data_IF_975491232762
#
_entry.id   IF_975491232762
#
_cell.length_a   1.000
_cell.length_b   1.000
_cell.length_c   1.000
_cell.angle_alpha   90.00
_cell.angle_beta   90.00
_cell.angle_gamma   90.00
#
_symmetry.space_group_name_H-M   'P 1'
#
loop_
_entity.id
_entity.type
_entity.pdbx_description
1 polymer ?
#
# COMPACT_ATOMS: atom_id res chain seq x y z
N UNK A 1 9.88 -12.04 -12.69
CA UNK A 1 11.04 -11.82 -13.93
C UNK A 1 11.84 -10.62 -12.68
N UNK A 2 12.71 -11.15 -12.72
CA UNK A 2 13.60 -10.08 -11.92
C UNK A 2 14.18 -8.57 -12.60
N UNK A 3 13.80 -7.67 -11.62
CA UNK A 3 14.03 -6.68 -12.11
C UNK A 3 15.36 -5.83 -12.28
N UNK A 4 16.19 -4.93 -13.60
CA UNK A 4 17.30 -4.36 -13.54
C UNK A 4 17.58 -3.48 -12.59
N UNK A 5 18.26 -3.19 -12.21
CA UNK A 5 19.22 -2.30 -11.21
C UNK A 5 18.96 -0.88 -11.54
N UNK A 6 19.61 -0.76 -12.94
CA UNK A 6 19.68 0.93 -12.81
C UNK A 6 18.45 0.95 -14.05
N UNK A 7 17.31 1.03 -12.91
CA UNK A 7 15.88 0.88 -14.04
C UNK A 7 14.64 1.92 -13.11
N UNK A 8 14.45 3.15 -13.36
CA UNK A 8 13.42 3.70 -12.67
C UNK A 8 12.37 2.84 -12.00
N UNK A 9 11.73 1.53 -12.42
CA UNK A 9 11.16 0.79 -12.22
C UNK A 9 11.97 0.40 -10.52
N UNK A 10 13.05 -0.35 -10.80
CA UNK A 10 14.01 -0.43 -9.67
C UNK A 10 14.16 0.47 -8.15
N UNK A 11 14.19 1.75 -9.08
CA UNK A 11 14.17 3.15 -7.74
C UNK A 11 12.83 3.05 -7.09
N UNK A 12 11.66 2.93 -7.95
CA UNK A 12 10.07 2.98 -7.37
C UNK A 12 10.31 1.67 -6.68
N UNK A 13 9.94 0.39 -6.94
CA UNK A 13 10.24 -0.97 -6.06
C UNK A 13 10.53 -0.86 -5.00
N UNK A 14 12.41 -0.12 -5.09
CA UNK A 14 13.31 -0.21 -3.53
C UNK A 14 12.35 0.59 -2.90
N UNK A 15 11.90 1.89 -3.51
CA UNK A 15 11.59 2.91 -2.12
C UNK A 15 9.92 2.68 -1.71
N UNK A 16 9.24 1.96 -2.44
CA UNK A 16 7.96 1.27 -2.26
C UNK A 16 8.36 0.02 -0.92
N UNK A 17 9.15 -0.70 -0.98
CA UNK A 17 9.54 -2.02 -0.75
C UNK A 17 9.97 -0.92 1.05
N UNK A 18 10.70 -0.25 0.77
CA UNK A 18 11.59 0.00 1.90
C UNK A 18 10.43 1.03 3.05
N UNK A 19 9.25 1.79 2.20
CA UNK A 19 8.07 2.21 2.77
C UNK A 19 7.57 1.38 3.76
N UNK A 20 7.36 0.16 3.30
CA UNK A 20 6.75 -1.24 4.30
C UNK A 20 7.87 -2.02 4.90
N UNK A 21 9.17 -2.01 4.28
CA UNK A 21 9.81 -2.55 5.33
C UNK A 21 11.44 -1.86 5.94
N UNK A 22 11.36 -0.61 6.26
CA UNK A 22 12.43 -0.13 6.94
C UNK A 22 13.83 -1.09 7.55
N UNK A 23 13.67 -1.82 7.96
CA UNK A 23 14.54 -2.50 8.59
C UNK A 23 15.50 -3.71 7.23
N UNK A 24 15.16 -3.35 5.92
CA UNK A 24 15.56 -3.84 4.91
C UNK A 24 16.27 -2.70 4.34
N UNK A 25 16.59 -1.55 4.64
CA UNK A 25 17.43 -0.62 4.03
C UNK A 25 19.08 -1.14 4.24
N UNK A 26 19.16 -2.36 5.43
CA UNK A 26 20.55 -2.11 5.47
C UNK A 26 21.07 -4.03 4.75
N UNK A 27 20.41 -4.14 3.49
CA UNK A 27 20.23 -5.14 2.87
C UNK A 27 19.93 -4.99 1.46
N UNK A 28 19.12 -4.00 1.27
CA UNK A 28 17.93 -3.66 -0.18
C UNK A 28 18.99 -3.55 -1.57
N UNK A 29 20.04 -3.13 -1.09
CA UNK A 29 21.21 -2.80 -1.75
C UNK A 29 22.55 -3.72 -2.38
N UNK A 30 22.65 -4.64 -1.00
CA UNK A 30 23.22 -6.01 -1.24
C UNK A 30 23.45 -6.54 -2.73
N UNK A 31 24.49 -6.90 -3.36
CA UNK A 31 24.84 -7.44 -4.82
C UNK A 31 24.14 -8.72 -4.87
N UNK A 32 23.31 -9.56 -4.26
CA UNK A 32 22.89 -10.56 -3.85
C UNK A 32 21.62 -10.50 -3.67
N UNK A 33 20.76 -9.13 -3.43
CA UNK A 33 19.26 -8.60 -3.31
C UNK A 33 19.06 -8.57 -4.60
N UNK A 34 17.77 -8.94 -4.72
CA UNK A 34 16.93 -8.70 -6.32
C UNK A 34 15.40 -8.50 -5.58
N UNK A 35 15.39 -7.82 -6.68
CA UNK A 35 13.57 -7.72 -6.88
C UNK A 35 12.93 -8.59 -8.16
N UNK A 36 11.87 -9.34 -7.78
CA UNK A 36 11.26 -9.96 -9.05
C UNK A 36 9.73 -9.26 -8.79
N UNK A 37 9.26 -9.52 -10.28
CA UNK A 37 7.83 -9.15 -10.11
C UNK A 37 7.08 -10.67 -10.56
N UNK A 38 6.05 -11.19 -9.74
CA UNK A 38 5.21 -12.37 -9.69
C UNK A 38 4.74 -11.62 -10.66
N UNK A 39 4.25 -12.85 -12.06
CA UNK A 39 3.04 -12.67 -13.37
C UNK A 39 2.25 -13.70 -12.61
N UNK A 40 1.11 -12.85 -12.46
CA UNK A 40 -0.31 -13.53 -12.25
C UNK A 40 -0.47 -14.61 -13.33
N UNK A 41 -1.20 -15.66 -13.05
CA UNK A 41 -1.66 -16.57 -13.92
C UNK A 41 -2.86 -16.98 -12.98
N UNK A 42 -3.17 -17.48 -12.40
CA UNK A 42 -4.50 -18.09 -11.27
C UNK A 42 -3.53 -17.63 -10.00
N UNK A 43 -4.39 -18.30 -9.34
CA UNK A 43 -4.15 -18.70 -7.40
C UNK A 43 -5.78 -19.51 -7.51
N UNK A 44 -5.42 -20.38 -6.24
CA UNK A 44 -6.39 -21.09 -5.53
C UNK A 44 -6.78 -20.79 -4.15
N UNK A 45 -7.74 -20.71 -4.10
CA UNK A 45 -8.20 -19.58 -2.72
C UNK A 45 -8.69 -21.33 -1.53
N UNK A 46 -8.59 -21.35 -0.85
CA UNK A 46 -9.19 -21.95 -0.04
C UNK A 46 -9.51 -21.26 1.26
N UNK A 47 -11.05 -20.77 1.21
CA UNK A 47 -12.13 -20.19 1.99
C UNK A 47 -12.39 -20.93 3.71
N UNK A 48 -11.95 -22.14 3.42
CA UNK A 48 -12.64 -23.02 4.54
C UNK A 48 -13.04 -24.29 3.48
N UNK A 49 -14.51 -24.27 5.06
CA UNK A 49 -14.96 -25.85 4.71
C UNK A 49 -16.11 -25.86 4.12
N UNK A 50 -15.76 -26.59 2.56
CA UNK A 50 -16.62 -26.29 1.37
C UNK A 50 -16.13 -25.41 0.44
N UNK A 51 -14.98 -24.66 0.80
CA UNK A 51 -15.28 -23.32 0.12
C UNK A 51 -14.10 -23.31 -0.82
N UNK A 52 -13.85 -23.36 -1.84
CA UNK A 52 -12.15 -23.97 -2.91
C UNK A 52 -12.90 -22.96 -3.99
N UNK A 53 -11.60 -22.06 -4.53
CA UNK A 53 -12.29 -21.12 -5.51
C UNK A 53 -11.00 -21.53 -6.08
N UNK A 54 -11.43 -21.72 -7.85
CA UNK A 54 -10.01 -21.12 -8.98
C UNK A 54 -10.70 -19.55 -9.10
N UNK A 55 -8.98 -18.64 -8.87
CA UNK A 55 -9.20 -17.70 -9.28
C UNK A 55 -8.43 -17.11 -11.01
N UNK A 56 -8.77 -16.62 -11.13
CA UNK A 56 -7.99 -15.81 -12.69
C UNK A 56 -7.31 -14.65 -12.47
N UNK A 57 -6.42 -14.02 -13.35
CA UNK A 57 -5.72 -13.19 -13.57
C UNK A 57 -6.76 -11.82 -12.99
N UNK A 58 -8.03 -11.90 -13.53
CA UNK A 58 -8.31 -10.74 -13.40
C UNK A 58 -9.33 -10.48 -12.16
N UNK A 59 -9.46 -11.75 -11.22
CA UNK A 59 -9.96 -11.85 -9.64
C UNK A 59 -9.21 -11.08 -8.84
N UNK A 60 -7.65 -11.39 -9.35
CA UNK A 60 -6.43 -10.87 -8.20
C UNK A 60 -6.06 -9.30 -8.39
N UNK A 61 -6.48 -8.67 -9.91
CA UNK A 61 -5.73 -7.35 -10.37
C UNK A 61 -6.83 -6.37 -9.89
N UNK A 62 -6.24 -5.21 -9.14
CA UNK A 62 -7.34 -3.67 -9.30
C UNK A 62 -7.03 -3.59 -10.60
N UNK A 63 -8.57 -3.57 -11.24
CA UNK A 63 -8.73 -2.65 -12.70
C UNK A 63 -8.34 -1.28 -12.43
N UNK A 64 -7.10 -1.29 -13.37
CA UNK A 64 -6.72 0.50 -13.28
C UNK A 64 -6.22 0.78 -15.10
N UNK A 65 -6.77 1.63 -15.83
CA UNK A 65 -6.56 2.23 -16.71
C UNK A 65 -5.16 3.37 -16.82
N UNK A 66 -4.85 4.01 -15.18
CA UNK A 66 -4.33 5.10 -14.82
C UNK A 66 -2.88 4.42 -14.43
N UNK A 67 -1.86 3.45 -14.38
CA UNK A 67 -1.27 2.89 -13.53
C UNK A 67 0.04 4.14 -13.30
N UNK A 68 0.22 4.63 -14.91
CA UNK A 68 1.41 5.74 -14.38
C UNK A 68 1.23 6.98 -13.93
N UNK A 69 -0.25 7.29 -13.36
CA UNK A 69 -0.94 8.70 -13.00
C UNK A 69 -0.10 8.18 -11.47
N UNK A 70 -1.13 6.84 -11.06
CA UNK A 70 -0.95 6.18 -9.80
C UNK A 70 0.63 6.18 -9.26
N UNK A 71 1.67 5.58 -10.39
CA UNK A 71 2.84 5.51 -10.06
C UNK A 71 3.44 6.90 -9.84
N UNK A 72 3.32 7.81 -10.28
CA UNK A 72 4.22 9.11 -10.61
C UNK A 72 3.41 9.70 -8.86
N UNK A 73 2.63 9.92 -8.53
CA UNK A 73 1.54 10.41 -6.99
C UNK A 73 2.19 9.87 -6.00
N UNK A 74 2.34 8.58 -5.93
CA UNK A 74 1.74 7.77 -4.42
C UNK A 74 3.28 7.95 -3.88
N UNK A 75 4.08 8.36 -3.79
CA UNK A 75 5.61 9.19 -3.39
C UNK A 75 5.10 10.66 -2.50
N UNK A 76 5.01 10.83 -3.84
CA UNK A 76 5.12 12.41 -2.92
C UNK A 76 3.54 12.36 -1.73
N UNK A 77 2.44 11.63 -1.86
CA UNK A 77 1.44 11.72 -0.97
C UNK A 77 1.58 11.03 -0.02
N UNK A 78 2.33 10.02 -0.29
CA UNK A 78 3.09 8.99 0.90
C UNK A 78 3.81 9.90 2.27
N UNK A 79 4.66 11.00 1.31
CA UNK A 79 5.72 11.95 1.85
C UNK A 79 5.20 12.69 2.76
N UNK A 80 4.20 13.85 1.86
CA UNK A 80 3.38 14.37 2.59
C UNK A 80 2.37 14.18 3.41
N UNK A 81 1.90 13.34 3.46
CA UNK A 81 0.97 12.63 4.75
C UNK A 81 2.09 12.25 6.13
N UNK A 82 3.04 11.54 5.98
CA UNK A 82 4.19 11.31 7.07
C UNK A 82 4.75 12.72 7.61
N UNK A 83 5.11 13.95 6.96
CA UNK A 83 5.74 15.02 7.23
C UNK A 83 4.23 15.86 7.45
N UNK A 84 3.42 16.14 7.17
CA UNK A 84 2.16 17.36 7.52
C UNK A 84 1.06 16.96 8.59
N UNK A 85 1.00 15.60 8.20
CA UNK A 85 -0.32 14.76 8.81
C UNK A 85 -0.18 13.57 9.03
N UNK A 86 0.72 13.20 10.52
CA UNK A 86 1.01 12.09 11.30
C UNK A 86 -0.57 11.96 12.20
N UNK A 87 -0.78 13.00 12.70
CA UNK A 87 -1.76 12.49 13.56
C UNK A 87 -3.15 12.15 12.61
N UNK A 88 -3.59 12.47 11.67
CA UNK A 88 -4.15 11.62 11.15
C UNK A 88 -4.30 10.35 10.76
N UNK A 89 -2.53 9.76 10.46
CA UNK A 89 -2.38 8.51 10.04
C UNK A 89 -2.92 7.44 11.53
N UNK A 90 -1.79 8.60 12.64
CA UNK A 90 -2.23 7.74 13.89
C UNK A 90 -3.58 7.54 14.56
N UNK A 91 -4.44 8.38 14.18
CA UNK A 91 -6.28 8.43 14.07
C UNK A 91 -6.67 7.14 13.30
N UNK A 92 -6.43 7.38 11.90
CA UNK A 92 -6.60 6.05 11.39
C UNK A 92 -6.11 4.99 11.34
N UNK A 93 -5.08 4.67 12.28
CA UNK A 93 -4.36 3.25 12.99
C UNK A 93 -5.43 2.73 14.08
N UNK A 94 -5.49 3.91 14.84
CA UNK A 94 -6.11 3.78 16.19
C UNK A 94 -7.01 3.64 16.42
N UNK A 95 -7.70 4.35 15.59
CA UNK A 95 -9.94 4.24 15.50
C UNK A 95 -10.11 4.03 14.42
N UNK A 96 -9.57 3.82 13.26
CA UNK A 96 -10.76 3.37 12.03
C UNK A 96 -10.48 1.45 12.37
N UNK A 97 -8.96 1.10 12.26
CA UNK A 97 -8.63 0.09 12.24
C UNK A 97 -8.25 -0.83 13.98
N UNK A 98 -8.51 -0.03 14.92
CA UNK A 98 -8.21 -0.75 15.71
C UNK A 98 -6.55 -1.06 16.63
N UNK A 99 -5.87 -0.83 15.56
CA UNK A 99 -4.72 -1.12 15.82
C UNK A 99 -3.83 -0.80 16.75
N UNK A 100 -4.40 -0.48 17.98
CA UNK A 100 -3.56 -0.15 19.22
C UNK A 100 -2.04 1.09 19.19
N UNK A 101 -1.37 1.59 20.35
CA UNK A 101 -0.94 2.65 20.31
C UNK A 101 0.39 2.40 19.33
N UNK A 102 1.21 3.31 18.74
CA UNK A 102 2.42 2.91 17.96
C UNK A 102 2.65 3.74 16.74
N UNK A 103 4.04 4.09 16.83
CA UNK A 103 4.62 4.84 15.79
C UNK A 103 4.53 4.79 14.29
N UNK A 104 2.53 5.12 13.93
CA UNK A 104 2.15 4.47 12.77
C UNK A 104 2.92 5.18 11.51
N UNK A 105 3.01 5.00 10.73
CA UNK A 105 3.16 5.70 9.01
C UNK A 105 2.72 5.34 8.19
N UNK A 106 2.28 6.13 7.33
CA UNK A 106 1.67 5.24 5.47
C UNK A 106 2.77 5.01 4.92
N UNK A 107 2.59 3.33 4.50
CA UNK A 107 3.66 2.92 3.70
C UNK A 107 3.60 3.44 2.34
N UNK A 108 2.27 2.82 2.11
CA UNK A 108 1.95 2.77 0.48
C UNK A 108 0.22 3.18 0.33
N UNK A 109 -0.24 3.92 -0.85
CA UNK A 109 -1.57 3.62 -1.19
C UNK A 109 -1.88 3.14 -2.31
N UNK A 110 -3.20 2.92 -2.90
CA UNK A 110 -3.63 2.19 -4.02
C UNK A 110 -4.74 2.84 -4.68
N UNK A 111 -5.71 2.68 -5.16
CA UNK A 111 -6.96 3.09 -5.42
C UNK A 111 -7.77 2.36 -4.53
N UNK A 112 -7.47 1.61 -3.70
CA UNK A 112 -8.58 0.59 -2.68
C UNK A 112 -8.02 1.09 -1.42
N UNK A 113 -7.29 1.65 -1.25
CA UNK A 113 -6.49 2.44 0.28
C UNK A 113 -5.42 2.68 0.75
N UNK A 114 -5.09 2.31 1.96
CA UNK A 114 -3.47 2.46 2.14
C UNK A 114 -3.22 1.63 3.37
N UNK A 115 -1.95 1.15 3.50
CA UNK A 115 -0.92 0.37 4.57
C UNK A 115 -0.33 1.04 5.40
N UNK A 116 -0.85 1.29 6.51
CA UNK A 116 0.19 1.65 7.79
C UNK A 116 1.13 0.49 8.26
N UNK A 117 2.13 1.25 8.54
CA UNK A 117 2.94 0.16 9.22
C UNK A 117 3.17 1.04 10.78
N UNK A 118 3.86 0.31 11.56
CA UNK A 118 4.72 0.55 12.87
C UNK A 118 5.39 -1.00 13.53
N UNK A 119 6.50 -0.74 13.13
CA UNK A 119 7.86 -1.44 13.30
C UNK A 119 7.26 -2.82 12.36
N UNK A 120 7.12 -3.99 13.16
CA UNK A 120 6.62 -5.18 12.09
C UNK A 120 4.95 -5.50 12.06
N UNK A 121 4.52 -4.78 12.25
CA UNK A 121 3.05 -4.26 12.20
C UNK A 121 2.62 -3.64 10.96
N UNK A 122 1.58 -4.71 10.44
CA UNK A 122 1.37 -3.61 8.87
C UNK A 122 -0.28 -3.98 9.12
N UNK A 123 -1.21 -3.33 8.82
CA UNK A 123 -2.73 -2.90 9.09
C UNK A 123 -2.76 -2.07 7.42
N UNK A 124 -3.78 -2.48 6.82
CA UNK A 124 -4.40 -2.53 5.50
C UNK A 124 -6.17 -1.37 5.92
N UNK A 125 -6.07 -0.26 5.55
CA UNK A 125 -7.49 0.38 6.04
C UNK A 125 -7.68 0.72 4.08
N UNK A 126 -9.20 -0.18 4.08
CA UNK A 126 -9.67 0.10 3.03
C UNK A 126 -10.54 1.43 2.75
N UNK A 127 -10.60 2.19 1.71
CA UNK A 127 -11.91 2.90 1.12
C UNK A 127 -13.12 2.29 1.07
N UNK A 128 -14.17 3.18 1.49
CA UNK A 128 -15.42 2.37 1.17
C UNK A 128 -15.68 2.48 -0.54
N UNK A 129 -15.18 2.52 -1.43
CA UNK A 129 -14.97 2.60 -2.69
C UNK A 129 -13.84 2.52 -3.24
N UNK A 130 -13.39 1.77 -4.45
CA UNK A 130 -12.09 2.36 -5.05
C UNK A 130 -11.93 3.56 -5.64
N UNK A 131 -11.27 3.95 -5.73
CA UNK A 131 -11.07 5.15 -6.73
C UNK A 131 -10.68 4.68 -7.79
N UNK A 132 -10.93 5.38 -9.01
CA UNK A 132 -10.81 5.78 -10.36
C UNK A 132 -10.03 6.50 -10.91
N UNK A 133 -9.52 7.67 -10.12
CA UNK A 133 -8.19 8.62 -10.53
C UNK A 133 -7.95 9.07 -9.19
N UNK A 134 -6.05 9.19 -9.48
CA UNK A 134 -5.56 9.98 -8.23
C UNK A 134 -6.08 11.09 -7.16
N UNK A 135 -6.70 12.03 -8.68
CA UNK A 135 -7.30 13.06 -7.87
C UNK A 135 -8.74 13.32 -7.24
N UNK A 136 -9.13 11.53 -6.66
CA UNK A 136 -9.98 11.55 -5.77
C UNK A 136 -9.45 11.19 -4.25
N UNK A 137 -8.10 10.73 -4.36
CA UNK A 137 -7.52 10.61 -2.98
C UNK A 137 -7.51 11.77 -2.08
N UNK A 138 -7.07 12.63 -2.55
CA UNK A 138 -7.21 13.78 -1.18
C UNK A 138 -8.40 13.95 -1.02
N UNK A 139 -9.31 13.62 -1.65
CA UNK A 139 -10.51 14.15 -0.62
C UNK A 139 -11.41 12.54 -0.05
N UNK A 140 -10.47 11.60 -0.75
CA UNK A 140 -10.91 10.22 -0.01
C UNK A 140 -10.60 10.34 1.17
N UNK A 141 -8.66 10.88 1.61
CA UNK A 141 -7.97 10.96 2.80
C UNK A 141 -8.77 11.93 4.11
N UNK A 142 -9.31 13.18 3.16
CA UNK A 142 -9.97 13.84 4.64
C UNK A 142 -11.37 13.24 4.81
N UNK A 143 -12.52 13.01 3.97
CA UNK A 143 -13.16 11.69 4.92
C UNK A 143 -12.54 10.81 5.91
N UNK A 144 -11.54 10.20 5.07
CA UNK A 144 -10.97 9.32 6.45
C UNK A 144 -11.11 9.84 8.03
N UNK A 145 -10.07 10.88 7.43
CA UNK A 145 -9.92 11.59 8.66
C UNK A 145 -11.40 12.26 9.44
N UNK A 146 -11.96 12.78 8.99
CA UNK A 146 -13.39 12.89 9.15
C UNK A 146 -14.28 11.74 10.04
N UNK A 147 -14.08 10.96 9.43
CA UNK A 147 -14.64 9.20 9.90
C UNK A 147 -13.57 9.34 11.54
N UNK A 148 -12.78 8.99 11.64
CA UNK A 148 -11.53 8.87 12.83
C UNK A 148 -11.91 9.99 13.63
N UNK A 149 -12.13 11.60 13.82
CA UNK A 149 -12.75 12.04 15.02
C UNK A 149 -13.56 11.99 15.29
N UNK A 150 -14.91 11.45 14.30
CA UNK A 150 -16.20 11.63 14.66
C UNK A 150 -16.69 9.82 14.90
N UNK A 151 -15.86 8.99 15.43
CA UNK A 151 -16.05 7.48 15.96
C UNK A 151 -15.51 7.49 17.63
#
# INVERSE_FOLDING_TARGET
MKISRETADHERLRNRYLSRHPKAELYVDFGDFSFFRLELSRASLNGGFGKAFELEKQDLQTPLSTLDDWASMEAGAVAHMNSDHRDAVKLYAQTLLKAGEANWRLACLDPEGLDLVAGDKVERLWFANSLKDPSELRPALVALALQARNT
#
